data_IF_457263657136
#
_entry.id   IF_457263657136
#
_cell.length_a   1.000
_cell.length_b   1.000
_cell.length_c   1.000
_cell.angle_alpha   90.00
_cell.angle_beta   90.00
_cell.angle_gamma   90.00
#
_symmetry.space_group_name_H-M   'P 1'
#
loop_
_entity.id
_entity.type
_entity.pdbx_description
1 polymer ?
#
# COMPACT_ATOMS: atom_id res chain seq x y z
N UNK A 1 9.29 1.59 -14.33
CA UNK A 1 9.24 0.97 -13.48
C UNK A 1 7.70 1.04 -12.60
N UNK A 2 7.54 1.83 -12.17
CA UNK A 2 6.05 2.15 -11.27
C UNK A 2 4.75 2.29 -12.05
N UNK A 3 4.43 2.19 -13.39
CA UNK A 3 3.68 2.21 -14.33
C UNK A 3 3.80 0.65 -14.73
N UNK A 4 4.95 0.36 -15.26
CA UNK A 4 4.91 -1.67 -15.02
C UNK A 4 3.90 -2.41 -13.80
N UNK A 5 4.90 -1.83 -12.68
CA UNK A 5 4.04 -2.49 -11.74
C UNK A 5 2.50 -2.49 -11.70
N UNK A 6 2.65 -1.38 -12.19
CA UNK A 6 0.87 -0.91 -11.79
C UNK A 6 -0.15 -1.86 -13.35
N UNK A 7 0.06 -1.62 -14.18
CA UNK A 7 -0.16 -2.75 -15.56
C UNK A 7 -0.11 -4.21 -15.03
N UNK A 8 0.86 -4.27 -14.63
CA UNK A 8 1.00 -6.35 -14.11
C UNK A 8 -0.17 -6.49 -13.00
N UNK A 9 -0.22 -5.69 -11.77
CA UNK A 9 -0.95 -5.37 -10.84
C UNK A 9 -2.62 -5.83 -11.31
N UNK A 10 -2.98 -5.13 -12.08
CA UNK A 10 -4.27 -4.73 -12.91
C UNK A 10 -4.79 -5.77 -13.66
N UNK A 11 -3.34 -6.53 -14.15
CA UNK A 11 -3.92 -8.26 -14.75
C UNK A 11 -5.16 -8.76 -14.11
N UNK A 12 -5.76 -9.08 -14.59
CA UNK A 12 -6.58 -10.28 -14.39
C UNK A 12 -6.27 -11.67 -14.18
N UNK A 13 -5.14 -11.60 -13.96
CA UNK A 13 -3.89 -13.32 -14.10
C UNK A 13 -3.55 -13.29 -13.03
N UNK A 14 -3.87 -15.14 -12.72
CA UNK A 14 -2.55 -15.69 -11.11
C UNK A 14 -1.45 -15.38 -11.56
N UNK A 15 -1.09 -14.97 -13.26
CA UNK A 15 0.36 -14.96 -13.04
C UNK A 15 1.26 -13.89 -13.02
N UNK A 16 0.36 -12.70 -12.63
CA UNK A 16 0.51 -11.24 -12.24
C UNK A 16 1.64 -11.37 -11.52
N UNK A 17 1.96 -12.29 -10.27
CA UNK A 17 2.90 -12.17 -9.41
C UNK A 17 4.11 -12.94 -9.95
N UNK A 18 4.04 -13.75 -10.78
CA UNK A 18 5.16 -14.34 -11.81
C UNK A 18 6.05 -12.97 -12.42
N UNK A 19 5.05 -12.46 -12.98
CA UNK A 19 5.42 -11.34 -14.02
C UNK A 19 6.34 -10.71 -12.90
N UNK A 20 5.74 -10.03 -12.19
CA UNK A 20 6.05 -8.88 -10.92
C UNK A 20 7.03 -9.45 -10.57
N UNK A 21 7.35 -10.54 -9.61
CA UNK A 21 8.76 -11.06 -8.94
C UNK A 21 10.12 -11.30 -9.79
N UNK A 22 9.47 -12.40 -10.87
CA UNK A 22 10.64 -12.84 -11.56
C UNK A 22 11.15 -12.14 -12.90
N UNK A 23 10.54 -10.79 -13.50
CA UNK A 23 10.83 -10.36 -14.70
C UNK A 23 10.92 -9.12 -14.33
N UNK A 24 10.22 -8.38 -13.33
CA UNK A 24 10.38 -6.63 -13.30
C UNK A 24 11.27 -6.54 -12.02
N UNK A 25 11.43 -7.54 -10.86
CA UNK A 25 11.85 -7.30 -9.52
C UNK A 25 13.03 -8.25 -9.16
N UNK A 26 13.05 -8.85 -10.72
CA UNK A 26 14.71 -9.32 -10.23
C UNK A 26 15.19 -11.27 -9.27
N UNK A 27 14.06 -11.38 -8.90
CA UNK A 27 13.85 -12.69 -8.30
C UNK A 27 13.89 -13.84 -9.03
N UNK A 28 14.52 -15.36 -8.65
CA UNK A 28 14.65 -16.45 -9.50
C UNK A 28 13.21 -16.83 -9.20
N UNK A 29 12.78 -17.76 -10.28
CA UNK A 29 11.81 -18.82 -10.59
C UNK A 29 11.34 -19.56 -9.31
N UNK A 30 10.63 -20.06 -8.50
CA UNK A 30 10.33 -20.63 -7.68
C UNK A 30 9.80 -22.24 -8.14
N UNK A 31 10.51 -23.20 -8.38
CA UNK A 31 10.30 -24.17 -9.61
C UNK A 31 9.77 -25.75 -8.69
N UNK A 32 9.21 -25.35 -7.77
CA UNK A 32 8.31 -26.52 -6.80
C UNK A 32 6.62 -26.55 -6.86
N UNK A 33 6.28 -27.52 -7.12
CA UNK A 33 4.83 -27.93 -6.94
C UNK A 33 3.68 -26.98 -6.19
N UNK A 34 2.81 -26.75 -5.96
CA UNK A 34 2.02 -25.86 -5.35
C UNK A 34 1.31 -26.97 -4.48
N UNK A 35 1.14 -26.61 -2.89
CA UNK A 35 0.34 -27.75 -1.96
C UNK A 35 -0.98 -27.18 -1.78
N UNK A 36 -1.51 -27.53 -1.05
CA UNK A 36 -2.31 -27.25 0.07
C UNK A 36 -2.36 -27.47 1.32
N UNK A 37 -2.66 -26.54 2.57
CA UNK A 37 -2.22 -27.09 3.58
C UNK A 37 -3.54 -25.97 4.66
N UNK A 38 -4.09 -27.14 5.51
CA UNK A 38 -4.87 -26.80 6.81
C UNK A 38 -4.18 -25.88 7.70
N UNK A 39 -5.57 -24.75 7.55
CA UNK A 39 -5.18 -23.63 8.34
C UNK A 39 -6.13 -23.81 9.46
N UNK A 40 -5.89 -23.47 10.68
CA UNK A 40 -6.41 -23.81 11.86
C UNK A 40 -7.49 -22.30 11.86
N UNK A 41 -8.25 -22.46 13.24
CA UNK A 41 -8.84 -21.01 13.51
C UNK A 41 -7.84 -20.21 13.66
N UNK A 42 -8.12 -18.40 12.99
CA UNK A 42 -9.49 -18.19 12.53
C UNK A 42 -10.08 -18.38 11.56
N UNK A 43 -8.99 -19.21 10.49
CA UNK A 43 -9.60 -19.26 8.92
C UNK A 43 -9.96 -21.05 9.11
N UNK A 44 -9.74 -21.72 9.77
CA UNK A 44 -10.48 -23.21 9.57
C UNK A 44 -10.68 -23.58 7.53
N UNK A 45 -9.87 -23.79 7.45
CA UNK A 45 -10.15 -23.99 6.04
C UNK A 45 -8.74 -24.59 5.39
N UNK A 46 -8.74 -25.35 4.24
CA UNK A 46 -7.66 -26.04 3.64
C UNK A 46 -7.45 -24.49 2.33
N UNK A 47 -5.62 -24.22 1.87
CA UNK A 47 -5.54 -23.21 1.45
C UNK A 47 -4.41 -23.75 0.12
N UNK A 48 -5.01 -22.99 -1.03
CA UNK A 48 -3.93 -23.91 -1.72
C UNK A 48 -2.62 -22.86 -2.07
N UNK A 49 -1.27 -22.74 -2.22
CA UNK A 49 -0.38 -22.44 -2.03
C UNK A 49 0.40 -22.75 -3.88
N UNK A 50 0.88 -21.29 -3.95
CA UNK A 50 1.61 -21.63 -5.42
C UNK A 50 2.89 -20.90 -5.28
N UNK A 51 4.00 -21.43 -5.30
CA UNK A 51 5.48 -21.05 -5.73
C UNK A 51 5.44 -20.12 -6.93
N UNK A 52 5.99 -18.72 -6.16
CA UNK A 52 6.40 -17.77 -7.01
C UNK A 52 7.08 -17.75 -8.17
N UNK A 53 8.16 -17.60 -6.90
CA UNK A 53 9.40 -17.00 -6.86
C UNK A 53 10.43 -16.66 -5.70
N UNK A 54 11.76 -16.98 -5.62
CA UNK A 54 12.56 -17.13 -4.45
C UNK A 54 14.18 -16.84 -4.84
N UNK A 55 14.41 -16.01 -3.86
CA UNK A 55 15.52 -14.86 -3.64
C UNK A 55 16.26 -15.75 -2.24
N UNK A 56 17.44 -15.29 -2.39
CA UNK A 56 18.53 -16.27 -1.14
C UNK A 56 18.05 -17.00 -0.21
N UNK A 57 17.14 -18.25 -0.27
CA UNK A 57 16.15 -19.13 0.32
C UNK A 57 14.94 -18.65 0.82
N UNK A 58 14.48 -17.29 0.51
CA UNK A 58 13.03 -17.06 1.05
C UNK A 58 11.95 -16.84 -0.26
N UNK A 59 11.36 -17.98 -0.09
CA UNK A 59 10.30 -17.83 -1.04
C UNK A 59 8.87 -16.74 -1.04
N UNK A 60 8.42 -16.61 -2.49
CA UNK A 60 7.63 -16.30 -2.37
C UNK A 60 6.22 -16.98 -2.69
N UNK A 61 5.31 -17.25 -1.87
CA UNK A 61 3.75 -18.11 -2.51
C UNK A 61 3.01 -17.08 -2.22
N UNK A 62 2.25 -17.33 -4.11
CA UNK A 62 0.74 -16.86 -3.48
C UNK A 62 -0.34 -17.64 -3.25
N UNK A 63 -0.98 -17.38 -2.49
CA UNK A 63 -2.08 -17.42 -1.80
C UNK A 63 -3.53 -17.55 -2.43
N UNK A 64 -4.17 -18.57 -2.70
CA UNK A 64 -5.73 -18.58 -3.37
C UNK A 64 -6.76 -18.28 -1.98
N UNK A 65 -7.19 -16.89 -1.65
CA UNK A 65 -7.91 -16.57 -1.11
C UNK A 65 -8.98 -17.06 -1.48
N UNK A 66 -10.30 -17.63 -0.64
CA UNK A 66 -11.63 -18.27 -0.89
C UNK A 66 -12.92 -16.68 -1.01
N UNK A 67 -12.16 -15.77 -0.75
CA UNK A 67 -12.96 -14.61 0.21
C UNK A 67 -12.72 -12.96 -0.71
N UNK A 68 -13.64 -12.77 -1.25
CA UNK A 68 -13.57 -11.58 -2.02
C UNK A 68 -12.84 -10.15 -1.11
N UNK A 69 -13.05 -10.76 0.74
CA UNK A 69 -12.23 -9.72 1.07
C UNK A 69 -10.81 -9.95 1.35
N UNK A 70 -9.69 -9.00 0.99
CA UNK A 70 -8.49 -10.02 2.20
C UNK A 70 -8.44 -9.72 3.14
N UNK A 71 -7.47 -10.97 3.92
CA UNK A 71 -7.41 -12.00 4.99
C UNK A 71 -7.11 -10.18 6.12
N UNK A 72 -7.92 -10.67 7.32
CA UNK A 72 -7.77 -9.65 8.44
C UNK A 72 -6.58 -10.05 9.18
N UNK A 73 -6.19 -8.89 9.92
CA UNK A 73 -4.38 -9.02 10.48
C UNK A 73 -4.43 -10.89 11.46
N UNK A 74 -5.39 -11.18 12.05
CA UNK A 74 -5.44 -12.54 12.60
C UNK A 74 -5.21 -13.69 12.11
N UNK A 75 -5.75 -13.82 10.33
CA UNK A 75 -6.29 -14.93 9.41
C UNK A 75 -4.71 -14.87 8.92
N UNK A 76 -4.17 -13.38 8.29
CA UNK A 76 -2.53 -13.57 8.17
C UNK A 76 -1.44 -14.17 8.79
N UNK A 77 -1.72 -13.55 10.26
CA UNK A 77 -1.21 -14.67 11.28
C UNK A 77 -0.56 -15.59 11.41
N UNK A 78 -2.12 -16.31 10.58
CA UNK A 78 -2.28 -18.03 11.28
C UNK A 78 -1.69 -18.95 9.96
N UNK A 79 -1.61 -18.03 9.05
CA UNK A 79 -1.06 -18.26 7.31
C UNK A 79 0.16 -18.76 7.67
N UNK A 80 0.48 -17.26 8.10
CA UNK A 80 2.36 -17.22 8.15
C UNK A 80 2.92 -18.12 9.39
N UNK A 81 1.90 -18.13 10.17
CA UNK A 81 2.92 -19.25 11.16
C UNK A 81 2.55 -20.74 11.01
N UNK A 82 1.67 -21.06 10.25
CA UNK A 82 1.18 -22.54 9.57
C UNK A 82 2.49 -22.69 8.94
N UNK A 83 3.19 -21.55 7.65
CA UNK A 83 3.98 -21.99 6.93
C UNK A 83 5.38 -21.89 7.62
N UNK A 84 5.64 -21.36 8.25
CA UNK A 84 6.71 -21.42 9.55
C UNK A 84 8.11 -22.32 9.61
N UNK A 85 7.04 -23.73 9.91
CA UNK A 85 7.49 -24.80 10.06
C UNK A 85 8.28 -25.57 8.54
N UNK A 86 8.02 -25.19 7.39
CA UNK A 86 8.57 -24.60 6.31
C UNK A 86 9.50 -24.27 5.80
N UNK A 87 9.04 -22.99 6.18
CA UNK A 87 9.85 -21.63 5.36
C UNK A 87 9.60 -20.82 7.02
N UNK A 88 11.19 -21.05 6.79
CA UNK A 88 11.54 -20.31 8.05
C UNK A 88 11.00 -18.22 8.12
N UNK A 89 11.60 -17.80 6.83
CA UNK A 89 11.31 -16.86 6.07
C UNK A 89 10.86 -16.91 5.03
N UNK A 90 9.72 -16.03 4.23
CA UNK A 90 8.56 -16.01 3.56
C UNK A 90 7.83 -14.80 3.13
N UNK A 91 7.66 -14.61 1.75
CA UNK A 91 6.24 -13.91 1.31
C UNK A 91 5.43 -14.37 0.84
N UNK A 92 4.05 -14.07 1.80
CA UNK A 92 2.85 -14.23 0.90
C UNK A 92 1.73 -13.39 0.16
N UNK A 93 1.91 -13.69 -1.04
CA UNK A 93 1.07 -12.83 -2.20
C UNK A 93 -0.43 -13.66 -1.50
N UNK A 94 -1.93 -12.62 -1.03
CA UNK A 94 -3.04 -13.27 -1.57
C UNK A 94 -3.58 -12.23 -2.76
N UNK A 95 -4.55 -12.87 -3.25
CA UNK A 95 -5.47 -12.62 -4.33
C UNK A 95 -6.62 -12.84 -3.71
N UNK A 96 -7.57 -11.84 -3.79
CA UNK A 96 -9.25 -12.36 -3.63
C UNK A 96 -10.19 -12.78 -4.48
N UNK A 97 -10.94 -13.62 -4.48
CA UNK A 97 -11.86 -14.33 -5.00
C UNK A 97 -12.27 -13.36 -6.14
N UNK A 98 -13.00 -12.46 -6.10
CA UNK A 98 -13.03 -11.65 -7.23
C UNK A 98 -11.52 -10.62 -8.11
N UNK A 99 -10.43 -11.10 -8.00
CA UNK A 99 -9.14 -10.49 -8.30
C UNK A 99 -8.93 -9.08 -8.65
N UNK A 100 -9.75 -8.58 -7.97
CA UNK A 100 -9.55 -7.34 -7.87
C UNK A 100 -8.44 -6.41 -6.71
N UNK A 101 -8.46 -7.43 -5.26
CA UNK A 101 -7.74 -6.87 -4.57
C UNK A 101 -6.52 -8.04 -4.16
N UNK A 102 -5.48 -7.38 -3.55
CA UNK A 102 -4.19 -8.09 -3.72
C UNK A 102 -3.68 -7.44 -2.23
N UNK A 103 -2.93 -8.27 -1.48
CA UNK A 103 -1.79 -8.29 -0.24
C UNK A 103 -0.46 -8.60 -0.66
N UNK A 104 0.58 -8.10 -0.18
CA UNK A 104 1.86 -9.29 -0.09
C UNK A 104 2.21 -8.58 1.15
N UNK A 105 2.54 -9.90 1.94
CA UNK A 105 2.39 -9.81 3.61
C UNK A 105 3.94 -9.94 3.54
N UNK A 106 4.68 -9.41 4.85
CA UNK A 106 5.87 -9.73 5.45
C UNK A 106 5.80 -9.96 7.11
N UNK A 107 6.29 -10.47 7.44
CA UNK A 107 6.61 -10.81 9.02
C UNK A 107 7.67 -10.49 9.32
N UNK A 108 7.96 -8.81 9.93
CA UNK A 108 9.34 -8.22 10.12
C UNK A 108 9.43 -9.17 11.67
N UNK A 109 10.81 -9.86 12.27
CA UNK A 109 11.29 -9.71 13.75
C UNK A 109 11.40 -8.79 14.32
N UNK A 110 10.54 -8.57 15.25
CA UNK A 110 10.55 -7.03 16.21
C UNK A 110 11.33 -7.48 17.68
N UNK A 111 12.38 -7.44 18.25
CA UNK A 111 12.18 -8.59 19.73
C UNK A 111 11.87 -9.49 19.54
N UNK A 112 11.29 -10.51 20.37
CA UNK A 112 11.19 -11.78 20.70
C UNK A 112 9.57 -11.56 19.74
N UNK A 113 8.91 -10.92 18.95
CA UNK A 113 7.36 -10.78 18.41
C UNK A 113 7.74 -10.64 16.64
N UNK A 114 7.10 -11.09 15.82
CA UNK A 114 6.97 -10.68 14.72
C UNK A 114 5.86 -9.46 14.31
N UNK A 115 6.42 -8.42 14.01
CA UNK A 115 5.15 -7.84 13.48
C UNK A 115 4.89 -7.72 12.20
N UNK A 116 3.65 -7.84 11.62
CA UNK A 116 3.04 -7.66 10.30
C UNK A 116 2.79 -6.84 9.97
N UNK A 117 3.28 -7.23 8.14
CA UNK A 117 3.43 -5.39 8.06
C UNK A 117 2.46 -6.23 6.32
N UNK A 118 1.84 -5.46 5.66
CA UNK A 118 1.09 -6.04 4.79
C UNK A 118 1.27 -4.18 3.58
N UNK A 119 1.57 -4.76 2.27
CA UNK A 119 1.11 -3.58 1.09
C UNK A 119 0.12 -4.68 0.41
N UNK A 120 -0.88 -3.36 0.02
CA UNK A 120 -2.16 -3.56 -0.59
C UNK A 120 -2.28 -2.92 -1.87
N UNK A 121 -2.66 -3.86 -2.32
CA UNK A 121 -3.34 -3.05 -3.83
C UNK A 121 -4.87 -3.25 -3.95
N UNK A 122 -5.49 -2.60 -4.94
CA UNK A 122 -7.08 -2.69 -5.58
C UNK A 122 -6.92 -1.93 -7.12
N UNK A 123 -7.54 -3.09 -7.89
CA UNK A 123 -7.27 -2.33 -9.32
C UNK A 123 -8.39 -1.21 -9.12
N UNK A 124 -7.71 -0.47 -10.40
CA UNK A 124 -8.15 0.99 -10.56
C UNK A 124 -8.18 2.09 -9.38
N UNK A 125 -7.71 1.41 -8.20
CA UNK A 125 -7.73 2.84 -7.43
C UNK A 125 -5.89 2.92 -7.31
N UNK A 126 -5.89 4.73 -7.03
CA UNK A 126 -4.61 5.13 -6.96
C UNK A 126 -3.52 4.54 -5.92
N UNK A 127 -2.67 3.65 -6.33
CA UNK A 127 -2.02 3.21 -4.92
C UNK A 127 -0.45 3.72 -5.02
N UNK A 128 0.20 4.65 -5.53
CA UNK A 128 1.37 5.08 -5.81
C UNK A 128 2.32 4.86 -4.45
N UNK A 129 1.86 4.67 -3.03
CA UNK A 129 3.15 4.14 -2.08
C UNK A 129 3.14 3.11 -2.00
N UNK A 130 1.68 2.05 -2.25
CA UNK A 130 2.24 0.01 -2.14
C UNK A 130 3.57 0.41 -3.57
N UNK A 131 3.12 0.81 -4.45
CA UNK A 131 3.72 0.80 -5.79
C UNK A 131 5.38 1.06 -5.37
N UNK A 132 5.89 2.09 -5.15
CA UNK A 132 7.03 2.31 -4.88
C UNK A 132 7.31 1.82 -3.49
N UNK A 133 6.64 0.98 -2.61
CA UNK A 133 7.24 0.04 -1.91
C UNK A 133 7.59 -1.66 -2.43
N UNK A 134 6.97 -1.43 -3.70
CA UNK A 134 6.58 -3.24 -4.45
C UNK A 134 8.04 -3.11 -5.04
N UNK A 135 8.25 -1.91 -5.80
CA UNK A 135 9.64 -0.71 -6.69
C UNK A 135 11.01 -1.96 -5.66
N UNK A 136 10.83 -0.95 -4.13
CA UNK A 136 12.02 -1.49 -3.13
C UNK A 136 12.40 -2.86 -3.17
N UNK A 137 11.47 -3.62 -3.68
CA UNK A 137 11.39 -5.35 -3.67
C UNK A 137 12.61 -5.16 -4.69
N UNK A 138 12.63 -4.65 -5.61
CA UNK A 138 13.74 -5.09 -6.58
C UNK A 138 14.73 -5.43 -6.42
N UNK A 139 15.77 -6.36 -7.41
CA UNK A 139 17.04 -6.27 -6.77
C UNK A 139 17.51 -5.81 -8.73
N UNK A 140 18.90 -4.79 -8.39
CA UNK A 140 19.30 -4.69 -9.62
C UNK A 140 20.16 -5.70 -10.30
N UNK A 141 20.60 -5.89 -11.29
CA UNK A 141 21.93 -6.57 -12.01
C UNK A 141 23.22 -6.66 -11.11
N UNK A 142 23.58 -5.13 -11.14
CA UNK A 142 24.56 -4.89 -10.00
C UNK A 142 24.20 -5.48 -9.21
N UNK A 143 23.59 -5.50 -8.01
CA UNK A 143 23.61 -5.91 -6.48
C UNK A 143 23.54 -7.69 -6.66
N UNK A 144 22.71 -8.22 -7.86
CA UNK A 144 22.73 -9.51 -8.02
C UNK A 144 24.39 -9.94 -8.26
N UNK A 145 25.53 -9.06 -9.06
CA UNK A 145 26.61 -9.62 -10.05
C UNK A 145 27.53 -9.64 -8.33
N UNK A 146 27.23 -8.67 -7.32
CA UNK A 146 27.75 -8.74 -6.26
C UNK A 146 28.02 -9.67 -5.34
N UNK A 147 27.08 -10.68 -5.73
CA UNK A 147 26.83 -11.93 -4.98
C UNK A 147 26.39 -12.81 -5.70
N UNK A 148 27.53 -13.21 -6.90
CA UNK A 148 27.45 -14.52 -8.19
C UNK A 148 26.02 -14.71 -8.61
N UNK A 149 25.07 -13.69 -8.34
CA UNK A 149 23.42 -14.00 -9.10
C UNK A 149 22.52 -14.15 -7.39
N UNK A 150 23.19 -15.02 -6.31
CA UNK A 150 22.04 -15.41 -5.10
C UNK A 150 22.81 -14.54 -4.08
N UNK A 151 21.88 -13.50 -3.53
CA UNK A 151 22.21 -12.52 -2.35
C UNK A 151 22.09 -13.38 -1.29
N UNK A 152 23.19 -12.95 0.14
CA UNK A 152 22.39 -13.85 1.29
C UNK A 152 20.77 -13.31 1.78
N UNK A 153 20.67 -14.13 2.52
CA UNK A 153 19.22 -14.24 2.95
C UNK A 153 19.08 -12.84 3.60
N UNK A 154 20.04 -12.67 4.43
CA UNK A 154 20.30 -11.42 5.50
C UNK A 154 20.12 -9.76 4.29
N UNK A 155 20.81 -10.16 3.34
CA UNK A 155 20.55 -8.97 2.42
C UNK A 155 19.00 -8.49 2.52
N UNK A 156 18.33 -9.88 1.71
CA UNK A 156 16.88 -10.06 0.97
C UNK A 156 16.00 -9.77 2.45
N UNK A 157 16.37 -10.21 3.62
CA UNK A 157 15.66 -9.28 5.06
C UNK A 157 15.75 -8.32 4.92
N UNK A 158 16.78 -7.34 4.64
CA UNK A 158 17.19 -6.22 4.87
C UNK A 158 15.94 -4.76 3.76
N UNK A 159 16.08 -5.43 2.74
CA UNK A 159 15.43 -5.32 1.92
C UNK A 159 14.01 -5.22 1.66
N UNK A 160 13.52 -6.15 2.15
CA UNK A 160 12.20 -6.50 2.86
C UNK A 160 11.80 -5.98 4.06
N UNK A 161 12.60 -5.17 5.21
CA UNK A 161 12.59 -4.85 6.27
C UNK A 161 12.23 -3.08 5.66
N UNK A 162 13.09 -2.87 4.66
CA UNK A 162 13.31 -1.26 4.23
C UNK A 162 11.88 -1.23 3.56
N UNK A 163 11.27 -2.06 2.80
CA UNK A 163 10.06 -1.84 1.45
C UNK A 163 8.88 -1.97 2.27
N UNK A 164 9.01 -2.20 3.36
CA UNK A 164 7.25 -2.87 4.35
C UNK A 164 7.88 -1.75 5.29
N UNK A 165 8.60 -0.89 5.40
CA UNK A 165 8.41 0.15 6.74
C UNK A 165 8.05 1.30 6.39
N UNK A 166 6.68 1.71 6.94
CA UNK A 166 5.75 1.89 7.22
C UNK A 166 5.92 3.94 8.03
N UNK A 167 6.63 3.52 8.41
CA UNK A 167 7.39 4.49 9.94
C UNK A 167 8.29 5.32 9.01
N UNK A 168 9.26 5.17 8.23
CA UNK A 168 9.43 5.96 6.82
C UNK A 168 8.63 6.67 6.01
N UNK A 169 7.49 6.09 5.53
CA UNK A 169 6.32 6.89 5.02
C UNK A 169 5.66 7.93 5.72
N UNK A 170 5.45 7.30 6.89
CA UNK A 170 4.81 8.48 8.25
C UNK A 170 5.01 9.46 8.55
N UNK A 171 6.70 9.59 8.29
CA UNK A 171 7.84 10.16 8.93
C UNK A 171 7.75 11.56 7.82
N UNK A 172 8.28 10.76 6.51
CA UNK A 172 8.14 11.81 5.63
C UNK A 172 6.87 11.88 4.75
N UNK A 173 5.75 11.66 4.92
CA UNK A 173 4.61 12.33 4.69
C UNK A 173 4.26 13.66 5.85
N UNK A 174 4.92 13.41 6.91
CA UNK A 174 4.56 14.73 8.40
C UNK A 174 5.80 15.44 8.35
N UNK A 175 6.75 15.26 7.46
CA UNK A 175 8.00 16.08 7.23
C UNK A 175 7.13 16.98 5.82
N UNK A 176 6.62 16.58 4.79
CA UNK A 176 6.22 17.15 3.91
C UNK A 176 5.29 17.77 4.17
N UNK A 177 4.20 17.13 4.59
CA UNK A 177 2.73 17.63 5.57
C UNK A 177 3.14 19.12 6.66
N UNK A 178 4.21 19.13 7.18
CA UNK A 178 4.51 20.47 7.81
C UNK A 178 5.23 21.30 6.66
N UNK A 179 5.82 20.69 5.99
CA UNK A 179 6.55 21.79 5.07
C UNK A 179 4.97 22.33 4.02
N UNK A 180 4.32 21.94 3.59
CA UNK A 180 3.19 22.41 3.27
C UNK A 180 2.31 23.26 3.78
N UNK A 181 2.36 23.27 5.54
CA UNK A 181 1.29 23.66 6.34
C UNK A 181 2.34 24.89 6.60
N UNK A 182 3.89 25.46 6.76
CA UNK A 182 3.99 26.28 7.17
C UNK A 182 4.27 27.59 5.97
N UNK A 183 3.95 26.66 4.44
CA UNK A 183 4.08 27.46 2.99
C UNK A 183 2.41 28.27 2.66
N UNK A 184 1.62 27.21 3.77
CA UNK A 184 0.81 27.92 3.82
C UNK A 184 -0.13 28.78 5.08
N UNK A 185 0.44 28.37 5.92
CA UNK A 185 0.75 29.81 7.02
C UNK A 185 1.11 31.06 6.34
N UNK A 186 2.42 31.00 6.32
CA UNK A 186 2.90 32.22 5.51
C UNK A 186 1.76 33.09 4.38
N UNK A 187 1.20 32.09 3.53
CA UNK A 187 0.56 32.78 2.79
C UNK A 187 -0.75 33.15 2.92
N UNK A 188 -1.43 32.50 4.21
CA UNK A 188 -2.83 32.95 4.72
C UNK A 188 -2.68 34.58 4.88
N UNK A 189 -3.20 35.55 4.12
CA UNK A 189 -3.54 36.82 4.65
C UNK A 189 -4.42 37.35 5.19
N UNK A 190 -5.98 36.53 4.90
CA UNK A 190 -7.08 36.44 4.96
C UNK A 190 -7.81 35.29 5.93
N UNK A 191 -7.30 35.98 7.04
CA UNK A 191 -7.96 34.73 8.19
C UNK A 191 -9.32 36.12 9.09
N UNK A 192 -10.53 35.88 9.54
CA UNK A 192 -11.28 35.79 10.12
C UNK A 192 -10.50 36.48 11.53
N UNK A 193 -11.60 37.55 11.85
CA UNK A 193 -10.79 38.88 12.69
C UNK A 193 -10.84 38.38 14.05
N UNK A 194 -9.88 38.16 14.69
CA UNK A 194 -9.20 37.79 15.68
C UNK A 194 -9.23 36.54 16.06
N UNK A 195 -8.72 35.64 14.97
CA UNK A 195 -8.10 34.34 14.70
C UNK A 195 -6.70 34.02 14.59
N UNK A 196 -5.80 33.66 15.11
CA UNK A 196 -4.42 33.68 14.96
C UNK A 196 -4.64 32.70 13.89
N UNK A 197 -3.42 33.28 12.59
CA UNK A 197 -3.08 32.53 11.39
C UNK A 197 -2.71 31.02 11.32
N UNK A 198 -1.68 30.47 12.81
CA UNK A 198 -1.82 29.47 12.86
C UNK A 198 -2.98 28.07 13.29
N UNK A 199 -3.93 28.69 14.17
CA UNK A 199 -5.04 28.36 14.16
C UNK A 199 -6.06 27.60 12.87
N UNK A 200 -6.58 28.42 11.85
CA UNK A 200 -6.80 29.11 10.67
C UNK A 200 -6.19 27.69 9.99
N UNK A 201 -4.88 27.94 9.34
CA UNK A 201 -4.39 26.65 8.93
C UNK A 201 -4.33 25.17 9.19
N UNK A 202 -4.22 25.21 10.72
CA UNK A 202 -4.59 23.81 11.24
C UNK A 202 -5.93 23.60 11.14
N UNK A 203 -7.13 24.26 11.30
CA UNK A 203 -8.38 24.24 11.49
C UNK A 203 -8.40 23.45 9.55
N UNK A 204 -8.31 24.31 8.62
CA UNK A 204 -8.20 23.84 7.21
C UNK A 204 -7.02 22.97 6.65
N UNK A 205 -6.28 22.45 7.63
CA UNK A 205 -5.58 21.05 6.90
C UNK A 205 -5.99 19.96 7.89
N UNK A 206 -6.69 20.12 9.07
CA UNK A 206 -7.48 19.14 9.57
C UNK A 206 -8.60 18.85 8.82
N UNK A 207 -9.06 19.28 8.47
CA UNK A 207 -10.71 19.78 7.17
C UNK A 207 -10.17 18.37 5.88
N UNK A 208 -9.25 19.33 5.31
CA UNK A 208 -8.38 18.48 4.44
C UNK A 208 -8.73 17.35 4.51
N UNK A 209 -7.13 16.63 5.61
CA UNK A 209 -7.13 15.48 5.56
C UNK A 209 -8.40 14.83 6.42
N UNK A 210 -9.38 14.93 6.85
CA UNK A 210 -10.59 14.89 6.81
C UNK A 210 -11.33 14.15 5.66
N UNK A 211 -11.08 14.89 4.61
CA UNK A 211 -12.36 14.42 3.14
C UNK A 211 -11.14 13.66 2.77
N UNK A 212 -9.96 13.81 2.55
CA UNK A 212 -9.00 13.22 2.25
C UNK A 212 -9.15 11.46 2.95
N UNK A 213 -9.47 11.16 3.94
CA UNK A 213 -9.87 10.33 5.02
C UNK A 213 -11.15 9.47 4.53
N UNK A 214 -12.08 10.19 4.09
CA UNK A 214 -13.20 9.67 3.62
C UNK A 214 -12.97 9.11 2.35
N UNK A 215 -12.66 10.25 1.21
CA UNK A 215 -12.60 9.46 0.15
C UNK A 215 -11.82 8.50 -0.61
N UNK A 216 -10.58 8.04 0.67
CA UNK A 216 -10.38 6.70 0.34
C UNK A 216 -10.79 5.70 1.00
N UNK A 217 -12.04 5.76 1.71
CA UNK A 217 -13.26 4.89 1.72
C UNK A 217 -14.31 4.91 0.72
N UNK A 218 -13.80 5.34 -0.49
CA UNK A 218 -14.77 5.59 -1.40
C UNK A 218 -16.44 5.95 -1.19
N UNK A 219 -16.43 6.28 -0.25
CA UNK A 219 -17.59 7.24 0.18
C UNK A 219 -18.05 9.13 -0.82
N UNK A 220 -17.05 9.64 -1.02
CA UNK A 220 -17.01 10.53 -2.07
C UNK A 220 -16.28 9.74 -3.14
N UNK A 221 -17.52 10.68 -4.35
CA UNK A 221 -17.57 10.97 -5.81
C UNK A 221 -17.93 11.79 -6.54
N UNK A 222 -16.68 12.57 -7.42
CA UNK A 222 -17.67 14.10 -8.02
C UNK A 222 -17.29 13.27 -9.65
N UNK A 223 -18.60 13.18 -9.86
CA UNK A 223 -18.49 13.25 -11.40
C UNK A 223 -18.34 11.85 -11.72
N UNK A 224 -17.82 10.99 -10.64
CA UNK A 224 -17.84 9.66 -11.11
C UNK A 224 -16.07 9.45 -10.59
N UNK A 225 -15.32 10.34 -10.31
CA UNK A 225 -13.85 10.67 -9.98
C UNK A 225 -14.12 10.29 -8.46
N UNK A 226 -13.28 9.25 -7.83
CA UNK A 226 -13.37 8.76 -6.40
C UNK A 226 -12.26 9.46 -6.03
N UNK A 227 -11.55 10.36 -6.35
CA UNK A 227 -9.98 11.32 -6.18
C UNK A 227 -10.88 12.58 -6.01
N UNK A 228 -11.90 12.24 -4.98
CA UNK A 228 -13.12 13.73 -4.73
C UNK A 228 -12.27 15.00 -4.43
N UNK A 229 -11.15 15.12 -3.97
CA UNK A 229 -10.63 16.24 -3.49
C UNK A 229 -9.68 17.11 -4.60
N UNK A 230 -9.22 16.21 -5.43
CA UNK A 230 -8.87 16.47 -6.59
C UNK A 230 -9.68 17.27 -7.96
N UNK A 231 -10.83 16.25 -8.20
CA UNK A 231 -11.72 16.25 -8.69
C UNK A 231 -12.48 17.76 -8.77
N UNK A 232 -12.87 18.05 -7.58
CA UNK A 232 -13.43 18.72 -7.26
C UNK A 232 -12.12 20.49 -7.75
N UNK A 233 -10.95 20.56 -7.06
CA UNK A 233 -10.40 21.55 -7.42
C UNK A 233 -10.05 21.36 -8.90
N UNK A 234 -10.20 20.38 -9.56
CA UNK A 234 -9.70 21.14 -11.27
C UNK A 234 -11.26 21.23 -11.44
N UNK A 235 -11.89 21.09 -10.65
CA UNK A 235 -13.28 21.64 -11.48
C UNK A 235 -13.57 23.44 -11.00
N UNK A 236 -13.16 23.82 -9.72
CA UNK A 236 -13.04 24.72 -9.38
C UNK A 236 -12.38 25.82 -10.41
N UNK A 237 -10.79 25.25 -10.59
CA UNK A 237 -9.66 25.98 -11.06
C UNK A 237 -9.96 26.01 -12.74
N UNK A 238 -10.95 25.23 -13.20
CA UNK A 238 -11.71 24.97 -14.64
C UNK A 238 -13.10 26.55 -14.86
N UNK A 239 -13.65 26.21 -13.52
CA UNK A 239 -14.85 27.53 -13.64
C UNK A 239 -14.15 28.85 -13.24
N UNK A 240 -12.52 28.90 -12.63
CA UNK A 240 -12.23 30.43 -12.31
C UNK A 240 -13.05 30.36 -11.07
N UNK A 241 -13.48 29.52 -10.19
CA UNK A 241 -14.01 30.05 -8.96
C UNK A 241 -12.65 29.84 -7.96
N UNK A 242 -12.80 30.54 -6.51
CA UNK A 242 -11.94 30.38 -5.25
C UNK A 242 -11.92 29.08 -5.23
N UNK A 243 -11.33 27.75 -4.74
CA UNK A 243 -11.23 26.72 -4.39
C UNK A 243 -12.12 26.83 -2.84
N UNK A 244 -11.31 27.56 -2.22
CA UNK A 244 -11.10 28.25 -0.61
C UNK A 244 -12.90 28.59 -0.29
N UNK A 245 -13.10 29.21 -1.14
CA UNK A 245 -14.18 30.24 -0.63
C UNK A 245 -15.26 29.64 -1.05
N UNK A 246 -15.17 29.23 -2.65
CA UNK A 246 -16.61 28.77 -3.12
C UNK A 246 -16.40 27.59 -3.67
N UNK A 247 -15.70 26.75 -3.15
CA UNK A 247 -16.02 25.09 -2.73
C UNK A 247 -15.45 24.64 -1.22
N UNK A 248 -14.63 24.59 -0.85
CA UNK A 248 -14.19 23.95 0.51
C UNK A 248 -14.96 24.77 1.56
N UNK A 249 -15.27 25.75 1.16
CA UNK A 249 -16.59 26.00 2.57
C UNK A 249 -17.59 26.03 2.48
N UNK A 250 -18.45 25.41 1.70
CA UNK A 250 -19.55 24.76 1.55
C UNK A 250 -19.80 23.67 1.99
N UNK A 251 -18.43 22.87 1.08
CA UNK A 251 -17.98 21.27 1.70
C UNK A 251 -18.07 21.16 3.73
N UNK A 252 -17.25 22.30 4.16
CA UNK A 252 -16.74 22.22 5.85
C UNK A 252 -18.39 22.58 6.60
N UNK A 253 -19.35 23.56 5.56
CA UNK A 253 -19.66 24.05 6.55
C UNK A 253 -21.44 23.61 6.96
N UNK A 254 -22.17 22.88 5.29
CA UNK A 254 -23.19 22.75 5.01
C UNK A 254 -22.81 21.02 4.47
N UNK A 255 -22.05 20.23 4.03
CA UNK A 255 -21.17 19.18 3.46
C UNK A 255 -21.14 18.14 4.73
N UNK A 256 -20.42 18.96 6.06
CA UNK A 256 -20.20 18.12 7.06
C UNK A 256 -20.26 18.29 8.31
N UNK A 257 -21.17 19.13 8.90
CA UNK A 257 -21.95 19.62 9.35
C UNK A 257 -23.19 19.24 9.78
N UNK A 258 -23.27 17.83 10.07
CA UNK A 258 -24.60 16.65 10.77
C UNK A 258 -24.28 15.97 12.30
#
# INVERSE_FOLDING_TARGET
MLNEIQEILDEQSPERFTKLFCELLGWSRFDRSSFSQDIPSPVNQSLAFFPVAELGGLPVLRVEWPFDDLPNVIQKRAVLNQLKAVYAEHLLCYLTADGNSLAIVWARKRGEKDELRTLTFETGLPARTTLERIEELAFSFAELEEHEGEPPITAVVEKLNKAFDVEAVTKKFFEDYSSVFWQVEAQATEVPEGEPRRLYTQRLFNRLMFIYFIQKKGWLNFLGDKNYLRAIFNDAKACGEDFLNDRLYWLFFFGMNA
#
